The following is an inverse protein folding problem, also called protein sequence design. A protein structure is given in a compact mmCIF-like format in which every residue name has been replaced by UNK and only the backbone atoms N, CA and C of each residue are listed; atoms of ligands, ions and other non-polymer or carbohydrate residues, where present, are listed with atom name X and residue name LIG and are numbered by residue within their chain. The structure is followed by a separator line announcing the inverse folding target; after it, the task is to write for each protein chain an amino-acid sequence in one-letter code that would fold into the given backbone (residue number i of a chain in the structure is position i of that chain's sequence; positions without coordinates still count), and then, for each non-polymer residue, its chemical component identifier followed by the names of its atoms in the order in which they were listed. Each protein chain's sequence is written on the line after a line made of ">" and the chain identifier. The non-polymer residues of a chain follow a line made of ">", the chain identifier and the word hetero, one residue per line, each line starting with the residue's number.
data_IF_746091652130
#
_entry.id   IF_746091652130
#
_cell.length_a   1.000
_cell.length_b   1.000
_cell.length_c   1.000
_cell.angle_alpha   90.00
_cell.angle_beta   90.00
_cell.angle_gamma   90.00
#
_symmetry.space_group_name_H-M   'P 1'
#
loop_
_entity.id
_entity.type
_entity.pdbx_description
1 polymer ?
#
# COMPACT_ATOMS: atom_id res chain seq x y z
N UNK A 1 29.87 14.77 -48.55
CA UNK A 1 30.37 13.70 -48.01
C UNK A 1 30.49 14.78 -46.76
N UNK A 2 30.40 13.85 -45.34
CA UNK A 2 29.25 13.26 -45.26
C UNK A 2 28.58 13.24 -43.88
N UNK A 3 27.82 12.93 -43.02
CA UNK A 3 27.05 12.79 -41.66
C UNK A 3 28.07 12.85 -40.60
N UNK A 4 27.57 13.27 -39.85
CA UNK A 4 27.45 12.86 -37.93
C UNK A 4 26.90 13.72 -36.78
N UNK A 5 25.42 12.87 -36.91
CA UNK A 5 25.11 12.96 -35.98
C UNK A 5 25.61 12.45 -34.51
N UNK A 6 25.40 13.09 -33.59
CA UNK A 6 24.81 12.40 -31.83
C UNK A 6 25.06 13.18 -31.22
N UNK A 7 23.64 13.83 -30.35
CA UNK A 7 22.64 13.04 -29.62
C UNK A 7 22.95 13.44 -28.14
N UNK A 8 21.71 14.39 -27.87
CA UNK A 8 21.48 14.57 -26.69
C UNK A 8 20.98 13.62 -25.55
N UNK A 9 22.01 13.72 -24.61
CA UNK A 9 22.01 12.86 -23.70
C UNK A 9 20.84 13.67 -22.46
N UNK A 10 19.43 13.21 -23.17
CA UNK A 10 18.52 13.40 -21.89
C UNK A 10 18.35 12.98 -20.82
N UNK A 11 19.33 13.05 -19.68
CA UNK A 11 19.46 12.14 -18.35
C UNK A 11 18.04 12.43 -17.69
N UNK A 12 17.27 10.93 -17.94
CA UNK A 12 15.95 11.19 -17.23
C UNK A 12 16.13 11.04 -16.28
N UNK A 13 16.09 12.18 -15.21
CA UNK A 13 16.44 11.79 -13.72
C UNK A 13 14.90 11.01 -13.20
N UNK A 14 14.78 10.21 -13.03
CA UNK A 14 13.44 9.51 -12.30
C UNK A 14 14.04 9.32 -10.80
N UNK A 15 13.18 10.95 -10.77
CA UNK A 15 13.15 11.66 -8.90
C UNK A 15 12.87 10.00 -8.68
N UNK A 16 13.38 9.78 -7.33
CA UNK A 16 13.42 8.26 -6.60
C UNK A 16 12.27 8.94 -5.41
N UNK A 17 10.91 7.89 -5.09
CA UNK A 17 9.72 8.66 -4.71
C UNK A 17 10.16 8.87 -3.29
N UNK A 18 10.24 9.81 -2.97
CA UNK A 18 10.59 10.68 -1.93
C UNK A 18 9.62 9.73 -0.31
N UNK A 19 10.84 9.35 0.08
CA UNK A 19 10.22 8.85 1.63
C UNK A 19 9.00 9.21 2.13
N UNK A 20 7.86 8.54 2.34
CA UNK A 20 6.71 9.25 3.16
C UNK A 20 6.71 7.92 4.53
N UNK A 21 6.34 8.76 5.89
CA UNK A 21 6.07 7.74 7.01
C UNK A 21 4.74 7.06 7.06
N UNK A 22 4.91 5.73 7.09
CA UNK A 22 3.15 5.70 7.39
C UNK A 22 2.37 6.45 8.19
N UNK A 23 1.10 6.40 7.75
CA UNK A 23 -0.04 7.51 8.39
C UNK A 23 -1.02 6.39 8.70
N UNK A 24 -2.33 7.23 9.67
CA UNK A 24 -3.41 6.59 9.41
C UNK A 24 -4.58 7.33 8.84
N UNK A 25 -5.77 6.71 8.51
CA UNK A 25 -6.60 8.04 7.45
C UNK A 25 -7.60 9.11 8.50
N UNK A 26 -7.66 9.72 8.27
CA UNK A 26 -8.22 10.70 9.40
C UNK A 26 -9.75 10.33 10.20
N UNK A 27 -10.15 10.45 11.27
CA UNK A 27 -11.16 9.92 11.74
C UNK A 27 -11.24 8.04 11.83
N UNK A 28 -10.25 7.50 11.66
CA UNK A 28 -10.47 5.88 12.04
C UNK A 28 -10.64 5.29 12.89
N UNK A 29 -11.40 4.04 11.85
CA UNK A 29 -11.58 2.78 12.79
C UNK A 29 -10.47 1.92 12.87
N UNK A 30 -9.76 1.36 14.12
CA UNK A 30 -8.41 0.58 14.20
C UNK A 30 -8.70 -0.73 13.74
N UNK A 31 -9.27 -0.68 12.37
CA UNK A 31 -9.50 -2.41 11.25
C UNK A 31 -8.30 -3.29 11.53
N UNK A 32 -7.16 -2.51 10.56
CA UNK A 32 -6.30 -3.42 10.27
C UNK A 32 -5.49 -3.95 11.54
N UNK A 33 -5.17 -2.46 12.41
CA UNK A 33 -4.98 -2.46 14.03
C UNK A 33 -5.63 -3.79 14.68
N UNK A 34 -6.82 -4.12 14.81
CA UNK A 34 -7.44 -4.72 15.25
C UNK A 34 -7.35 -6.74 15.00
N UNK A 35 -7.10 -6.73 13.50
CA UNK A 35 -6.64 -7.72 12.69
C UNK A 35 -5.58 -8.56 13.05
N UNK A 36 -4.21 -7.51 13.15
CA UNK A 36 -2.91 -7.87 13.32
C UNK A 36 -3.10 -8.26 14.57
N UNK A 37 -2.84 -9.51 14.84
CA UNK A 37 -2.93 -9.82 16.69
C UNK A 37 -1.13 -10.27 16.81
N UNK A 38 -0.21 -10.08 16.16
CA UNK A 38 1.02 -10.04 16.53
C UNK A 38 1.83 -8.53 16.61
N UNK A 39 2.76 -8.25 17.48
CA UNK A 39 3.83 -6.88 17.43
C UNK A 39 4.87 -7.27 16.24
N UNK A 40 5.08 -6.21 15.97
CA UNK A 40 5.78 -6.93 14.56
C UNK A 40 7.27 -5.68 14.68
N UNK A 41 8.19 -5.52 14.50
CA UNK A 41 9.51 -4.39 14.84
C UNK A 41 9.24 -3.17 13.74
N UNK A 42 8.72 -2.76 13.71
CA UNK A 42 8.35 -1.39 12.96
C UNK A 42 9.59 -0.98 12.45
N UNK A 43 10.58 -0.92 12.71
CA UNK A 43 12.07 -0.57 12.14
C UNK A 43 12.23 -1.75 11.06
N UNK A 44 12.62 -2.83 11.50
CA UNK A 44 12.71 -3.37 10.82
C UNK A 44 11.67 -4.03 9.31
N UNK A 45 10.86 -4.13 10.23
CA UNK A 45 9.65 -4.34 8.48
C UNK A 45 9.56 -3.20 7.56
N UNK A 46 9.96 -1.78 7.89
CA UNK A 46 10.07 -0.58 7.18
C UNK A 46 11.02 -0.86 6.46
N UNK A 47 12.22 -1.64 6.72
CA UNK A 47 13.46 -1.62 6.18
C UNK A 47 13.24 -2.41 4.29
N UNK A 48 12.01 -3.70 4.84
CA UNK A 48 11.65 -4.72 4.08
C UNK A 48 11.02 -4.61 3.18
N UNK A 49 10.28 -3.21 3.67
CA UNK A 49 8.56 -2.98 2.61
C UNK A 49 8.92 -1.75 1.76
N UNK A 50 8.66 -1.86 0.55
CA UNK A 50 8.41 -0.40 -0.12
C UNK A 50 7.67 0.72 0.40
N UNK A 51 8.04 1.58 -0.10
CA UNK A 51 7.68 3.22 0.45
C UNK A 51 6.11 3.20 0.44
N UNK A 52 5.92 3.60 2.04
CA UNK A 52 4.23 3.67 2.36
C UNK A 52 3.03 4.34 0.95
N UNK A 53 3.69 5.27 0.94
CA UNK A 53 2.59 6.11 -0.63
C UNK A 53 2.44 4.98 -1.48
N UNK A 54 3.60 4.33 -1.72
CA UNK A 54 3.75 3.28 -3.49
C UNK A 54 2.96 2.43 -2.85
N UNK A 55 2.66 1.60 -1.43
CA UNK A 55 2.49 0.45 -0.88
C UNK A 55 0.75 1.26 -1.05
N UNK A 56 0.03 1.83 -0.50
CA UNK A 56 -0.97 2.17 -0.69
C UNK A 56 -1.82 2.49 -1.79
N UNK A 57 -0.98 2.98 -2.73
CA UNK A 57 -1.40 3.16 -4.44
C UNK A 57 -1.71 2.30 -4.64
N UNK A 58 -0.86 1.26 -4.53
CA UNK A 58 -0.94 0.07 -5.22
C UNK A 58 -2.42 -0.88 -4.13
N UNK A 59 -2.44 -0.42 -3.05
CA UNK A 59 -3.73 -1.38 -2.37
C UNK A 59 -4.93 -0.07 -2.90
N UNK A 60 -4.88 0.80 -3.21
CA UNK A 60 -5.70 1.49 -3.40
C UNK A 60 -6.80 1.15 -4.97
N UNK A 61 -5.79 1.06 -5.79
CA UNK A 61 -5.93 0.28 -7.08
C UNK A 61 -6.58 -1.00 -7.08
N UNK A 62 -6.15 -1.33 -6.28
CA UNK A 62 -6.49 -2.82 -6.04
C UNK A 62 -8.03 -3.53 -5.40
N UNK A 63 -8.06 -2.50 -4.32
CA UNK A 63 -9.63 -2.25 -4.17
C UNK A 63 -10.67 -1.85 -5.33
N UNK A 64 -10.10 -0.21 -5.42
CA UNK A 64 -10.88 0.12 -6.90
C UNK A 64 -11.01 -0.50 -7.85
N UNK A 65 -10.82 -1.96 -8.02
CA UNK A 65 -11.05 -2.57 -9.62
C UNK A 65 -11.60 -3.39 -8.52
N UNK A 66 -12.41 -3.90 -7.66
CA UNK A 66 -12.60 -5.01 -7.25
C UNK A 66 -14.33 -4.18 -7.75
N UNK A 67 -14.75 -3.04 -7.28
CA UNK A 67 -16.07 -2.60 -7.28
C UNK A 67 -16.20 -1.60 -8.08
N UNK A 68 -15.41 -1.10 -8.99
CA UNK A 68 -15.04 0.18 -9.17
C UNK A 68 -15.58 1.32 -9.08
N UNK A 69 -15.38 1.70 -7.76
CA UNK A 69 -15.49 2.52 -7.19
C UNK A 69 -14.52 2.86 -6.01
N UNK A 70 -14.20 4.32 -5.67
CA UNK A 70 -13.34 4.84 -4.66
C UNK A 70 -13.63 4.13 -3.80
N UNK A 71 -12.45 3.54 -3.04
CA UNK A 71 -12.73 3.17 -1.60
C UNK A 71 -12.21 4.00 -0.35
N UNK A 72 -12.81 4.72 0.07
CA UNK A 72 -11.40 5.90 0.95
C UNK A 72 -10.95 4.91 1.85
N UNK A 73 -9.46 5.00 1.88
CA UNK A 73 -8.62 4.93 3.14
C UNK A 73 -8.74 4.72 4.35
N UNK A 74 -8.91 3.88 5.34
CA UNK A 74 -9.25 3.83 6.52
C UNK A 74 -7.96 3.87 7.28
N UNK A 75 -7.11 2.75 7.68
CA UNK A 75 -6.38 2.28 8.46
C UNK A 75 -5.42 1.47 8.00
N UNK A 76 -4.49 1.20 8.51
CA UNK A 76 -2.66 0.53 8.30
C UNK A 76 -2.39 -0.26 9.87
N UNK A 77 -2.02 -1.44 9.79
CA UNK A 77 -1.03 -2.11 10.36
C UNK A 77 -0.08 -3.10 9.71
N UNK A 78 1.29 -2.87 10.56
CA UNK A 78 2.36 -3.81 9.77
C UNK A 78 2.17 -5.49 10.58
N UNK A 79 2.56 -6.65 9.83
CA UNK A 79 2.72 -7.66 9.98
C UNK A 79 3.80 -8.90 9.43
N UNK A 80 4.17 -9.73 9.88
CA UNK A 80 4.86 -10.45 9.28
C UNK A 80 5.55 -11.40 10.64
N UNK A 81 5.94 -12.42 10.16
CA UNK A 81 7.16 -13.16 10.66
C UNK A 81 8.85 -13.37 9.84
N UNK A 82 9.85 -13.60 10.87
CA UNK A 82 10.94 -14.39 10.29
C UNK A 82 11.54 -13.50 8.66
N UNK A 83 11.35 -12.01 8.84
CA UNK A 83 11.76 -10.95 7.60
C UNK A 83 10.84 -11.46 6.64
N UNK A 84 9.67 -11.92 6.43
CA UNK A 84 8.56 -11.42 5.84
C UNK A 84 7.29 -10.34 6.02
N UNK A 85 7.64 -9.49 5.87
CA UNK A 85 6.94 -7.90 6.55
C UNK A 85 5.53 -8.00 5.21
N UNK A 86 4.50 -7.50 5.52
CA UNK A 86 3.57 -6.84 4.78
C UNK A 86 2.57 -5.75 5.47
N UNK A 87 2.11 -5.05 4.74
CA UNK A 87 1.53 -3.45 5.50
C UNK A 87 -0.24 -4.73 5.28
N UNK A 88 -0.51 -4.43 5.98
CA UNK A 88 -1.93 -4.53 6.02
C UNK A 88 -3.16 -3.21 5.68
N UNK A 89 -3.99 -2.88 5.05
CA UNK A 89 -4.29 -1.48 5.01
C UNK A 89 -5.97 -2.01 4.96
N UNK A 90 -6.92 -1.11 5.63
CA UNK A 90 -8.23 -0.93 5.43
C UNK A 90 -8.70 -0.40 4.56
N UNK A 91 -9.91 -0.59 3.87
CA UNK A 91 -10.67 0.82 3.02
C UNK A 91 -11.98 0.89 3.72
N UNK A 92 -12.81 1.83 3.98
CA UNK A 92 -14.21 1.74 3.31
C UNK A 92 -14.86 1.00 2.59
N UNK A 93 -15.42 0.61 2.60
CA UNK A 93 -16.11 -0.43 0.89
C UNK A 93 -17.32 0.41 0.64
N UNK A 94 -17.36 0.89 -0.34
CA UNK A 94 -18.08 1.90 -0.58
C UNK A 94 -19.58 1.12 -1.53
N UNK A 95 -19.00 -0.19 -2.15
CA UNK A 95 -20.44 -1.06 -2.17
C UNK A 95 -21.20 -1.32 -1.90
N UNK A 96 -20.32 -1.85 -0.08
CA UNK A 96 -21.42 -2.73 0.88
C UNK A 96 -21.40 -1.86 1.88
N UNK A 97 -22.05 -0.73 2.54
CA UNK A 97 -21.66 -0.11 4.02
C UNK A 97 -21.67 -0.76 4.98
N UNK A 98 -20.71 -0.17 5.79
CA UNK A 98 -20.66 -0.53 7.34
C UNK A 98 -19.62 -2.45 7.47
N UNK A 99 -19.02 -2.31 6.13
CA UNK A 99 -17.91 -3.04 5.87
C UNK A 99 -16.67 -2.34 5.47
N UNK A 100 -15.73 -3.36 5.77
CA UNK A 100 -14.25 -2.90 4.90
C UNK A 100 -13.72 -3.67 3.87
N UNK A 101 -12.76 -3.19 2.87
CA UNK A 101 -12.11 -3.96 2.25
C UNK A 101 -10.78 -4.00 2.97
N UNK A 102 -10.05 -5.41 3.42
CA UNK A 102 -9.11 -5.57 3.69
C UNK A 102 -7.89 -5.99 2.96
N UNK A 103 -6.80 -5.57 2.82
CA UNK A 103 -5.55 -5.42 1.66
C UNK A 103 -4.55 -5.90 2.40
N UNK A 104 -3.20 -6.92 2.07
CA UNK A 104 -1.88 -6.67 2.41
C UNK A 104 -1.23 -6.60 0.52
N UNK A 105 0.11 -5.50 1.37
CA UNK A 105 0.86 -5.34 0.40
C UNK A 105 2.70 -5.96 0.88
N UNK A 106 2.85 -6.83 0.01
CA UNK A 106 4.27 -7.56 0.80
C UNK A 106 5.44 -7.18 0.44
N UNK A 107 6.73 -7.27 0.71
CA UNK A 107 8.08 -6.41 0.41
C UNK A 107 8.33 -6.52 -1.37
N UNK A 108 7.74 -7.41 -2.23
CA UNK A 108 7.47 -6.72 -3.55
C UNK A 108 6.78 -5.72 -4.22
N UNK A 109 5.73 -5.25 -3.21
CA UNK A 109 5.23 -4.17 -3.45
C UNK A 109 3.46 -4.97 -4.40
N UNK A 110 3.81 -6.49 -3.95
CA UNK A 110 2.74 -7.15 -4.54
C UNK A 110 1.05 -6.63 -3.75
N UNK A 111 -0.08 -6.07 -3.91
CA UNK A 111 -0.90 -5.97 -3.37
C UNK A 111 -2.30 -7.41 -3.45
N UNK A 112 -3.19 -7.48 -2.59
CA UNK A 112 -3.81 -8.74 -2.45
C UNK A 112 -4.89 -8.03 -1.63
N UNK A 113 -6.40 -8.45 -1.72
CA UNK A 113 -7.17 -8.65 -0.99
C UNK A 113 -7.46 -9.99 -0.48
N UNK A 114 -7.20 -9.57 0.60
CA UNK A 114 -7.27 -10.82 1.82
C UNK A 114 -9.19 -10.78 2.20
N UNK A 115 -9.88 -9.88 2.65
CA UNK A 115 -11.16 -10.25 2.99
C UNK A 115 -11.90 -8.62 2.20
N UNK A 116 -12.60 -8.93 0.66
CA UNK A 116 -13.49 -8.38 0.22
C UNK A 116 -14.62 -7.22 1.08
N UNK A 117 -14.96 -8.05 2.66
CA UNK A 117 -16.06 -7.48 3.04
C UNK A 117 -16.17 -7.81 4.69
N UNK A 118 -15.11 -7.31 5.15
CA UNK A 118 -15.16 -7.38 6.47
C UNK A 118 -15.74 -6.81 7.52
N UNK A 119 -16.20 -7.28 8.40
CA UNK A 119 -17.03 -6.74 9.44
C UNK A 119 -16.53 -7.42 10.74
N UNK A 120 -16.06 -5.85 11.73
CA UNK A 120 -15.72 -6.18 12.90
C UNK A 120 -16.53 -6.10 14.00
#
# INVERSE_FOLDING_TARGET
>A
NGNGQNQTSQSSSQSQPKYVAPYQGQNVTPVAQNIVRQEVDRQQALRHLPNFQTSLDSAQAEVNRLNGQNNPYNDYALQGDGNRYSYMFSFINQSQPGTYTIVTVDGTGHAKIVDPAYRQ
#
